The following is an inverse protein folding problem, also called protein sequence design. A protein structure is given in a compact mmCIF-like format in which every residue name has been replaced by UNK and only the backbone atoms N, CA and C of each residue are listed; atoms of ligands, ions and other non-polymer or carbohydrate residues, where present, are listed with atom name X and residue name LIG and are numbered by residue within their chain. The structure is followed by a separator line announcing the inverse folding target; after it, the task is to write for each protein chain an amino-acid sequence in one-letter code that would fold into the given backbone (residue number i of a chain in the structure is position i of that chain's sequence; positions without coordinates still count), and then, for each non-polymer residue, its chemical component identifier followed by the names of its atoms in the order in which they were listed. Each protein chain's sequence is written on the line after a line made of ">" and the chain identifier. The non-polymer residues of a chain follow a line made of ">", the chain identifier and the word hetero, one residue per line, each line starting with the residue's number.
data_IF_492647581442
#
_entry.id   IF_492647581442
#
_cell.length_a   1.000
_cell.length_b   1.000
_cell.length_c   1.000
_cell.angle_alpha   90.00
_cell.angle_beta   90.00
_cell.angle_gamma   90.00
#
_symmetry.space_group_name_H-M   'P 1'
#
loop_
_entity.id
_entity.type
_entity.pdbx_description
1 polymer ?
#
# COMPACT_ATOMS: atom_id res chain seq x y z
N UNK A 1 0.18 28.60 -37.01
CA UNK A 1 1.28 27.29 -37.31
C UNK A 1 0.74 27.00 -35.86
N UNK A 2 0.16 26.07 -35.22
CA UNK A 2 0.44 25.22 -34.39
C UNK A 2 1.68 24.41 -34.05
N UNK A 3 2.10 24.68 -32.76
CA UNK A 3 3.33 24.10 -32.16
C UNK A 3 2.51 23.63 -30.50
N UNK A 4 1.67 22.78 -30.63
CA UNK A 4 1.13 21.58 -29.36
C UNK A 4 2.23 21.16 -29.50
N UNK A 5 3.07 21.05 -28.42
CA UNK A 5 4.21 20.05 -28.16
C UNK A 5 3.00 19.36 -27.07
N UNK A 6 2.85 17.97 -27.33
CA UNK A 6 2.21 16.81 -26.42
C UNK A 6 3.04 17.72 -24.87
N UNK A 7 2.53 17.15 -23.82
CA UNK A 7 3.06 17.17 -22.79
C UNK A 7 3.99 15.88 -22.59
N UNK A 8 5.01 15.92 -22.45
CA UNK A 8 5.80 14.44 -22.21
C UNK A 8 5.44 13.95 -21.57
N UNK A 9 4.86 12.76 -21.26
CA UNK A 9 4.71 11.79 -19.82
C UNK A 9 6.06 11.45 -19.56
N UNK A 10 6.40 12.32 -17.89
CA UNK A 10 7.28 11.95 -16.82
C UNK A 10 7.34 10.66 -16.58
N UNK A 11 7.34 9.25 -16.67
CA UNK A 11 6.60 8.45 -16.20
C UNK A 11 7.94 7.66 -15.01
N UNK A 12 9.34 8.35 -15.12
CA UNK A 12 10.29 8.82 -14.17
C UNK A 12 9.86 8.86 -12.93
N UNK A 13 9.45 7.57 -12.22
CA UNK A 13 9.66 7.69 -10.59
C UNK A 13 10.90 8.06 -10.06
N UNK A 14 11.48 9.09 -9.30
CA UNK A 14 12.88 8.75 -8.61
C UNK A 14 12.82 7.86 -7.52
N UNK A 15 13.70 6.70 -7.56
CA UNK A 15 13.51 5.64 -6.80
C UNK A 15 14.90 5.60 -6.02
N UNK A 16 14.81 6.69 -4.59
CA UNK A 16 16.33 7.03 -3.66
C UNK A 16 16.32 5.29 -3.00
N UNK A 17 17.20 4.89 -4.07
CA UNK A 17 17.42 3.22 -3.50
C UNK A 17 18.67 2.78 -3.97
N UNK A 18 19.57 2.45 -2.64
CA UNK A 18 21.18 2.21 -3.11
C UNK A 18 21.33 0.73 -3.30
N UNK A 19 20.58 -0.03 -4.84
CA UNK A 19 20.40 -0.98 -5.04
C UNK A 19 19.79 -1.30 -6.17
N UNK A 20 20.00 -2.47 -6.67
CA UNK A 20 19.63 -1.88 -8.54
C UNK A 20 18.66 -3.41 -8.82
N UNK A 21 18.60 -4.31 -7.67
CA UNK A 21 17.30 -5.44 -8.09
C UNK A 21 16.00 -5.29 -7.35
N UNK A 22 15.38 -4.07 -7.72
CA UNK A 22 14.37 -3.59 -6.80
C UNK A 22 13.10 -3.93 -7.37
N UNK A 23 12.24 -4.71 -6.38
CA UNK A 23 11.32 -5.66 -6.35
C UNK A 23 11.45 -7.08 -6.42
N UNK A 24 12.55 -7.69 -6.29
CA UNK A 24 13.32 -8.77 -6.41
C UNK A 24 12.62 -9.48 -5.12
N UNK A 25 12.44 -9.07 -4.14
CA UNK A 25 12.00 -9.70 -3.15
C UNK A 25 10.87 -10.45 -2.32
N UNK A 26 9.78 -10.28 -4.29
CA UNK A 26 8.63 -10.50 -3.98
C UNK A 26 8.67 -11.69 -4.41
N UNK A 27 9.36 -12.45 -5.17
CA UNK A 27 9.41 -13.68 -5.58
C UNK A 27 10.34 -14.39 -4.71
N UNK A 28 9.87 -15.75 -4.37
CA UNK A 28 10.32 -16.58 -3.38
C UNK A 28 12.10 -16.75 -4.17
N UNK A 29 11.38 -17.44 -5.36
CA UNK A 29 13.05 -17.94 -6.29
C UNK A 29 14.02 -16.88 -5.98
N UNK A 30 13.96 -15.22 -5.33
CA UNK A 30 15.34 -14.52 -4.52
C UNK A 30 16.13 -15.78 -3.92
N UNK A 31 15.27 -16.36 -2.79
CA UNK A 31 16.66 -16.83 -1.82
C UNK A 31 17.60 -17.72 -2.82
N UNK A 32 16.80 -18.39 -3.78
CA UNK A 32 17.77 -19.27 -4.90
C UNK A 32 18.76 -18.64 -5.83
N UNK A 33 18.06 -17.62 -6.27
CA UNK A 33 18.71 -17.12 -7.34
C UNK A 33 18.59 -15.45 -7.03
N UNK A 34 19.60 -15.31 -5.99
CA UNK A 34 19.60 -13.55 -5.27
C UNK A 34 20.78 -12.98 -6.64
N UNK A 35 20.45 -11.76 -6.74
CA UNK A 35 20.92 -10.49 -7.27
C UNK A 35 22.64 -11.00 -6.87
N UNK A 36 23.52 -10.91 -7.92
CA UNK A 36 24.75 -10.80 -7.59
C UNK A 36 25.51 -10.31 -6.64
N UNK A 37 26.20 -11.03 -5.82
CA UNK A 37 26.88 -10.42 -4.77
C UNK A 37 26.01 -10.11 -3.05
N UNK A 38 25.08 -10.26 -3.45
CA UNK A 38 24.10 -10.30 -2.17
C UNK A 38 24.36 -11.48 -1.33
N UNK A 39 23.58 -10.92 0.00
CA UNK A 39 23.32 -12.53 0.49
C UNK A 39 21.82 -12.15 0.84
N UNK A 40 21.31 -13.54 0.33
CA UNK A 40 20.05 -14.02 0.96
C UNK A 40 19.73 -14.31 1.79
N UNK A 41 18.16 -14.09 2.54
CA UNK A 41 17.83 -14.99 3.72
C UNK A 41 16.31 -15.40 3.54
N UNK A 42 15.55 -15.78 4.41
CA UNK A 42 14.34 -16.20 4.45
C UNK A 42 14.06 -16.47 5.73
N UNK A 43 13.35 -15.87 7.11
CA UNK A 43 13.19 -16.61 7.93
C UNK A 43 11.76 -16.29 8.67
N UNK A 44 11.26 -17.26 9.14
CA UNK A 44 9.94 -17.17 9.19
C UNK A 44 9.76 -17.41 11.26
N UNK A 45 8.35 -16.98 11.38
CA UNK A 45 7.96 -17.49 12.92
C UNK A 45 6.88 -17.31 12.94
N UNK A 46 6.32 -18.72 13.86
CA UNK A 46 4.74 -18.71 13.89
C UNK A 46 4.27 -17.69 15.05
N UNK A 47 3.15 -17.00 14.75
CA UNK A 47 2.67 -16.17 15.46
C UNK A 47 1.46 -16.73 15.98
N UNK A 48 1.06 -17.52 15.95
CA UNK A 48 -0.39 -18.85 16.42
C UNK A 48 -0.92 -18.71 15.03
N UNK A 49 -2.68 -19.02 15.41
CA UNK A 49 -3.98 -19.40 14.89
C UNK A 49 -5.14 -18.40 14.54
N UNK A 50 -5.82 -18.34 13.53
CA UNK A 50 -6.77 -17.90 13.48
C UNK A 50 -6.84 -16.25 12.89
N UNK A 51 -8.34 -15.87 12.77
CA UNK A 51 -8.39 -14.89 12.07
C UNK A 51 -8.18 -13.38 12.58
N UNK A 52 -8.29 -13.67 14.07
CA UNK A 52 -8.19 -12.23 14.74
C UNK A 52 -6.33 -12.12 14.95
N UNK A 53 -5.40 -13.27 15.26
CA UNK A 53 -4.44 -13.42 15.02
C UNK A 53 -3.56 -12.70 14.37
N UNK A 54 -4.25 -12.64 13.00
CA UNK A 54 -3.63 -12.65 11.47
C UNK A 54 -3.78 -11.22 11.31
N UNK A 55 -5.38 -10.24 12.02
CA UNK A 55 -5.67 -9.51 11.30
C UNK A 55 -4.80 -8.62 12.66
N UNK A 56 -4.69 -8.84 13.80
CA UNK A 56 -3.55 -7.44 14.89
C UNK A 56 -2.47 -7.74 14.10
N UNK A 57 -1.78 -9.15 14.00
CA UNK A 57 -0.50 -8.83 13.20
C UNK A 57 -0.07 -7.81 12.31
N UNK A 58 -1.04 -8.34 10.86
CA UNK A 58 -0.74 -7.54 10.00
C UNK A 58 -1.27 -6.08 10.23
N UNK A 59 -2.16 -5.69 11.23
CA UNK A 59 -2.34 -4.14 11.51
C UNK A 59 -0.65 -3.44 12.12
N UNK A 60 -0.41 -4.53 13.49
CA UNK A 60 0.69 -4.29 13.65
C UNK A 60 2.07 -3.81 12.90
N UNK A 61 1.89 -4.71 12.10
CA UNK A 61 3.15 -4.71 10.73
C UNK A 61 2.86 -3.81 10.04
N UNK A 62 1.90 -3.49 9.53
CA UNK A 62 1.58 -2.22 8.45
C UNK A 62 1.23 -1.15 9.27
N UNK A 63 1.85 -1.06 10.95
CA UNK A 63 1.79 0.68 11.28
C UNK A 63 3.31 0.71 12.04
N UNK A 64 4.54 0.15 10.68
CA UNK A 64 5.84 -0.09 11.80
C UNK A 64 6.33 -0.89 12.93
N UNK A 65 5.55 -1.57 13.54
CA UNK A 65 5.15 -2.55 14.57
C UNK A 65 6.33 -3.39 14.43
N UNK A 66 6.56 -4.06 13.80
CA UNK A 66 8.14 -4.97 13.56
C UNK A 66 9.39 -4.04 14.15
N UNK A 67 9.57 -2.91 13.44
CA UNK A 67 10.58 -2.26 13.66
C UNK A 67 10.70 -1.67 14.95
N UNK A 68 9.81 -1.02 15.21
CA UNK A 68 9.60 -0.62 16.55
C UNK A 68 9.56 -1.27 17.30
N UNK A 69 9.13 -2.38 17.60
CA UNK A 69 8.98 -3.64 18.68
C UNK A 69 10.00 -4.11 19.07
N UNK A 70 11.12 -3.99 18.00
CA UNK A 70 12.10 -4.64 18.13
C UNK A 70 13.43 -3.20 18.77
N UNK A 71 13.04 -2.15 19.13
CA UNK A 71 14.20 -1.45 19.66
C UNK A 71 14.07 -0.51 18.48
N UNK A 72 13.32 -0.07 17.15
CA UNK A 72 14.20 0.92 16.30
C UNK A 72 13.11 1.80 16.45
N UNK A 73 13.71 3.28 16.54
CA UNK A 73 12.95 3.96 16.37
C UNK A 73 12.34 4.45 14.70
N UNK A 74 11.82 5.14 14.33
CA UNK A 74 11.03 5.60 12.71
C UNK A 74 11.00 6.86 13.01
N UNK A 75 11.18 7.75 12.16
CA UNK A 75 10.98 9.45 12.31
C UNK A 75 10.81 9.81 10.98
N UNK A 76 10.71 10.78 10.03
CA UNK A 76 10.68 11.54 8.97
C UNK A 76 9.76 10.78 7.86
N UNK A 77 8.68 9.95 8.39
CA UNK A 77 7.70 9.46 7.84
C UNK A 77 6.72 10.46 6.98
N UNK A 78 7.15 10.20 5.35
CA UNK A 78 6.69 10.41 4.41
C UNK A 78 5.57 9.84 3.35
N UNK A 79 4.40 9.89 3.96
CA UNK A 79 3.64 8.99 3.06
C UNK A 79 4.01 8.77 1.97
N UNK A 80 3.66 7.71 1.04
CA UNK A 80 3.42 7.53 -0.23
C UNK A 80 2.41 7.99 -0.79
N UNK A 81 2.68 7.83 -1.82
CA UNK A 81 0.51 8.25 -2.99
C UNK A 81 0.22 7.10 -2.80
N UNK A 82 0.42 5.71 -2.52
CA UNK A 82 0.31 4.14 -2.75
C UNK A 82 -0.30 3.76 -4.11
N UNK A 83 -0.22 4.56 -5.33
CA UNK A 83 -0.09 4.57 -6.51
C UNK A 83 1.00 4.67 -7.58
N UNK A 84 1.99 4.82 -6.83
CA UNK A 84 3.39 4.87 -7.12
C UNK A 84 3.91 3.19 -7.50
N UNK A 85 3.81 2.71 -8.51
CA UNK A 85 4.04 1.64 -8.90
C UNK A 85 3.29 0.31 -8.58
N UNK A 86 1.88 0.50 -9.36
CA UNK A 86 1.07 -1.07 -9.44
C UNK A 86 2.17 -1.53 -11.03
N UNK A 87 3.04 -2.36 -10.70
CA UNK A 87 3.34 -2.97 -11.87
C UNK A 87 2.12 -3.93 -12.47
N UNK A 88 2.01 -4.39 -13.67
CA UNK A 88 1.14 -4.48 -14.57
C UNK A 88 0.02 -5.77 -14.22
N UNK A 89 -0.82 -5.62 -13.49
CA UNK A 89 -1.88 -6.76 -13.40
C UNK A 89 -2.41 -7.34 -14.47
N UNK A 90 -2.38 -8.28 -14.27
CA UNK A 90 -3.74 -9.58 -15.49
C UNK A 90 -4.63 -9.86 -14.73
N UNK A 91 -5.39 -10.37 -15.80
CA UNK A 91 -7.01 -11.14 -15.16
C UNK A 91 -6.52 -12.41 -15.84
N UNK A 92 -7.00 -13.44 -14.83
CA UNK A 92 -7.11 -14.84 -15.58
C UNK A 92 -7.05 -15.05 -16.91
N UNK A 93 -7.18 -14.30 -18.09
CA UNK A 93 -7.02 -14.93 -19.42
C UNK A 93 -5.91 -13.86 -20.12
N UNK A 94 -5.01 -12.87 -19.10
CA UNK A 94 -3.41 -12.40 -19.27
C UNK A 94 -3.83 -11.23 -20.47
N UNK A 95 -5.21 -10.37 -19.48
CA UNK A 95 -5.27 -9.00 -20.21
C UNK A 95 -5.03 -8.14 -18.90
N UNK A 96 -4.21 -7.01 -19.27
CA UNK A 96 -4.04 -6.02 -18.27
C UNK A 96 -5.30 -5.63 -17.94
N UNK A 97 -5.20 -5.42 -16.40
CA UNK A 97 -6.31 -4.75 -15.49
C UNK A 97 -6.18 -3.92 -14.90
N UNK A 98 -6.89 -2.64 -14.66
CA UNK A 98 -6.70 -1.23 -14.38
C UNK A 98 -6.40 -1.61 -12.62
N UNK A 99 -5.45 -0.77 -12.12
CA UNK A 99 -5.71 -0.87 -10.61
C UNK A 99 -6.80 -0.15 -9.95
N UNK A 100 -7.19 -0.97 -8.73
CA UNK A 100 -8.54 -0.56 -8.36
C UNK A 100 -8.25 1.16 -7.22
N UNK A 101 -9.35 1.42 -6.76
CA UNK A 101 -9.14 2.43 -5.61
C UNK A 101 -8.18 1.55 -4.41
N UNK A 102 -7.54 2.21 -3.90
CA UNK A 102 -6.66 2.08 -3.07
C UNK A 102 -7.88 2.54 -1.52
N UNK A 103 -8.05 1.53 -0.93
CA UNK A 103 -9.23 1.85 0.18
C UNK A 103 -7.51 1.68 1.42
N UNK A 104 -8.25 2.94 1.77
CA UNK A 104 -6.68 3.70 3.03
C UNK A 104 -7.43 3.17 4.01
N UNK A 105 -6.44 2.07 4.81
CA UNK A 105 -6.37 1.19 6.21
C UNK A 105 -5.89 1.87 7.07
N UNK A 106 -6.40 1.47 8.28
CA UNK A 106 -5.67 2.72 9.52
C UNK A 106 -5.57 1.53 10.75
N UNK A 107 -4.72 1.72 11.57
CA UNK A 107 -4.29 1.03 12.60
C UNK A 107 -5.54 1.24 13.48
N UNK A 108 -5.47 0.43 15.11
CA UNK A 108 -6.63 0.83 15.87
C UNK A 108 -6.06 2.44 16.72
N UNK A 109 -5.05 2.63 16.69
CA UNK A 109 -4.33 4.18 17.31
C UNK A 109 -4.83 5.26 16.01
N UNK A 110 -5.34 4.73 14.84
CA UNK A 110 -5.97 5.94 13.90
C UNK A 110 -4.20 5.73 13.25
N UNK A 111 -3.12 5.38 13.29
CA UNK A 111 -1.77 5.87 12.22
C UNK A 111 -2.29 4.92 10.96
N UNK A 112 -2.16 5.65 10.04
CA UNK A 112 -2.37 5.18 8.49
C UNK A 112 -1.43 3.97 8.23
N UNK A 113 -1.97 2.89 7.58
CA UNK A 113 -1.09 1.96 7.07
C UNK A 113 -0.19 2.29 6.05
N UNK A 114 0.89 1.96 6.21
CA UNK A 114 2.12 1.95 5.09
C UNK A 114 1.71 1.69 3.58
N UNK A 115 1.96 2.30 2.81
CA UNK A 115 1.64 2.62 1.41
C UNK A 115 2.95 2.35 0.16
N UNK A 116 3.07 2.16 -0.78
CA UNK A 116 3.98 2.15 -1.60
C UNK A 116 4.31 3.38 -1.42
N UNK A 117 5.65 3.77 -1.76
CA UNK A 117 6.35 5.12 -1.66
C UNK A 117 6.58 5.57 -0.72
N UNK A 118 6.27 5.12 0.43
CA UNK A 118 6.47 5.94 1.83
C UNK A 118 8.26 5.86 1.97
N UNK A 119 8.49 7.03 2.52
CA UNK A 119 10.02 7.05 3.16
C UNK A 119 10.12 6.99 4.32
N UNK A 120 10.97 6.41 4.90
CA UNK A 120 10.98 6.54 7.06
C UNK A 120 12.50 7.12 6.92
N UNK A 121 13.27 7.15 7.89
CA UNK A 121 14.55 6.97 8.74
C UNK A 121 14.19 6.27 9.46
N UNK A 122 15.80 5.22 10.26
CA UNK A 122 15.16 4.37 10.70
C UNK A 122 16.55 4.18 11.86
N UNK A 123 16.21 4.52 13.51
CA UNK A 123 17.70 4.95 14.32
C UNK A 123 17.85 3.42 15.44
N UNK A 124 18.74 2.80 14.82
CA UNK A 124 19.19 1.57 15.80
C UNK A 124 20.07 1.79 17.18
N UNK A 125 20.11 1.47 18.42
CA UNK A 125 20.84 1.80 18.96
C UNK A 125 22.66 1.31 18.40
N UNK A 126 23.06 2.51 18.59
CA UNK A 126 24.94 2.10 17.90
C UNK A 126 25.11 2.24 16.67
N UNK A 127 23.81 2.36 15.71
CA UNK A 127 24.25 2.44 14.52
C UNK A 127 23.83 3.50 14.35
N UNK A 128 24.27 3.81 12.84
CA UNK A 128 24.08 5.14 11.96
C UNK A 128 22.76 5.20 11.39
N UNK A 129 22.07 6.56 11.49
CA UNK A 129 20.43 6.27 10.99
C UNK A 129 20.31 5.72 9.14
N UNK A 130 19.02 4.92 9.16
CA UNK A 130 19.24 4.13 7.83
C UNK A 130 18.31 5.01 7.00
N UNK A 131 17.97 5.55 5.54
CA UNK A 131 16.98 5.93 5.32
C UNK A 131 15.89 4.66 4.44
N UNK A 132 15.05 4.81 4.11
CA UNK A 132 14.65 3.70 3.54
C UNK A 132 13.38 3.82 2.77
N UNK A 133 12.74 2.94 1.32
CA UNK A 133 12.03 3.43 0.75
C UNK A 133 10.55 2.14 0.68
N UNK A 134 9.48 2.36 1.15
CA UNK A 134 9.01 1.16 1.08
C UNK A 134 8.45 0.80 -0.48
N UNK A 135 8.28 0.23 -1.18
CA UNK A 135 9.00 -0.35 -2.77
C UNK A 135 7.50 -1.31 -2.82
N UNK A 136 6.92 -1.72 -2.51
CA UNK A 136 5.78 -2.22 -3.09
C UNK A 136 5.13 -2.91 -1.26
N UNK A 137 3.54 -2.72 -1.10
CA UNK A 137 2.87 -3.33 -0.24
C UNK A 137 2.40 -4.76 -0.87
N UNK A 138 1.98 -5.99 0.45
CA UNK A 138 1.02 -6.95 -0.17
C UNK A 138 -0.55 -7.05 0.55
N UNK A 139 -1.25 -6.40 -0.09
CA UNK A 139 -2.56 -6.52 -0.10
C UNK A 139 -3.62 -7.96 -0.17
N UNK A 140 -3.27 -9.32 0.48
CA UNK A 140 -4.07 -10.83 -0.17
C UNK A 140 -5.14 -10.72 1.19
N UNK A 141 -5.80 -11.35 0.94
CA UNK A 141 -6.99 -12.21 1.49
C UNK A 141 -6.05 -12.37 2.95
N UNK A 142 -5.19 -13.55 2.91
CA UNK A 142 -4.36 -14.39 3.57
C UNK A 142 -2.75 -13.90 3.56
N UNK A 143 -2.61 -12.92 3.31
CA UNK A 143 -1.66 -12.47 3.39
C UNK A 143 -0.91 -10.57 2.53
N UNK A 144 -0.84 -9.93 4.25
CA UNK A 144 -0.31 -8.59 4.21
C UNK A 144 0.87 -8.45 4.80
N UNK A 145 1.21 -7.53 3.84
CA UNK A 145 2.80 -7.38 4.58
C UNK A 145 2.86 -5.84 3.59
N UNK A 146 4.50 -5.68 3.48
CA UNK A 146 5.51 -4.62 2.58
C UNK A 146 6.79 -4.64 2.81
N UNK A 147 7.51 -4.51 1.45
CA UNK A 147 8.93 -4.65 1.45
C UNK A 147 9.51 -3.10 1.43
N UNK A 148 10.47 -2.53 1.86
CA UNK A 148 11.04 -1.62 1.78
C UNK A 148 12.63 -1.91 1.36
N UNK A 149 13.40 -1.26 0.56
CA UNK A 149 14.78 -0.58 0.19
C UNK A 149 15.49 0.31 0.67
N UNK A 150 16.67 0.19 0.91
CA UNK A 150 17.54 0.49 1.70
C UNK A 150 18.14 2.21 1.21
N UNK A 151 18.03 3.19 1.60
CA UNK A 151 18.28 4.45 0.50
C UNK A 151 19.53 4.85 0.55
N UNK A 152 20.02 4.56 1.83
CA UNK A 152 21.57 5.09 1.85
C UNK A 152 22.82 3.93 1.71
N UNK A 153 24.09 3.94 2.01
CA UNK A 153 25.19 3.35 1.54
C UNK A 153 25.97 3.17 3.58
N UNK A 154 25.49 4.07 4.54
CA UNK A 154 25.89 3.52 5.64
C UNK A 154 26.71 2.21 6.01
N UNK A 155 26.15 1.42 5.52
CA UNK A 155 25.88 -0.45 6.44
C UNK A 155 25.38 -0.85 5.63
N UNK A 156 24.58 -2.67 5.25
CA UNK A 156 23.95 -2.92 4.86
C UNK A 156 23.03 -2.73 3.80
N UNK A 157 22.72 -2.53 2.29
CA UNK A 157 21.98 -2.53 1.18
C UNK A 157 21.46 -3.36 0.81
N UNK A 158 20.15 -3.44 0.37
CA UNK A 158 19.25 -3.97 -0.75
C UNK A 158 17.72 -3.87 0.13
N UNK A 159 16.82 -5.36 -0.28
CA UNK A 159 15.59 -5.17 -0.14
C UNK A 159 15.10 -5.83 0.93
N UNK A 160 14.26 -6.12 1.89
CA UNK A 160 13.48 -6.68 2.81
C UNK A 160 11.91 -7.07 2.42
N UNK A 161 11.29 -8.02 2.27
CA UNK A 161 10.02 -7.96 2.62
C UNK A 161 9.67 -8.07 4.19
N UNK A 162 8.56 -7.87 4.88
CA UNK A 162 8.09 -8.50 5.89
C UNK A 162 6.51 -8.50 5.49
N UNK A 163 5.95 -9.79 5.97
CA UNK A 163 4.61 -10.08 5.46
C UNK A 163 3.92 -11.33 6.95
N UNK A 164 2.59 -10.76 7.04
CA UNK A 164 1.97 -12.03 7.86
C UNK A 164 0.93 -12.60 6.95
N UNK A 165 1.49 -13.99 7.30
CA UNK A 165 0.90 -14.78 6.37
C UNK A 165 -0.39 -16.14 7.37
N UNK A 166 -1.70 -15.85 6.91
CA UNK A 166 -2.62 -16.92 7.65
C UNK A 166 -2.35 -18.23 6.69
N UNK A 167 -1.84 -19.18 7.08
CA UNK A 167 -2.04 -20.40 6.44
C UNK A 167 -2.82 -21.22 6.34
N UNK A 168 -3.07 -22.03 5.28
CA UNK A 168 -4.81 -22.75 5.04
C UNK A 168 -4.66 -24.14 6.00
N UNK A 169 -3.49 -24.49 7.28
CA UNK A 169 -3.85 -25.05 8.72
C UNK A 169 -4.32 -24.20 9.31
N UNK A 170 -4.98 -22.69 9.46
CA UNK A 170 -5.26 -21.84 10.30
C UNK A 170 -4.26 -21.63 11.08
N UNK A 171 -2.93 -21.76 10.98
CA UNK A 171 -1.53 -20.86 11.32
C UNK A 171 -1.57 -19.70 10.45
N UNK A 172 -0.75 -18.64 11.50
CA UNK A 172 -0.53 -17.77 11.31
C UNK A 172 1.48 -17.41 11.57
N UNK A 173 1.83 -16.82 10.61
CA UNK A 173 3.12 -16.54 10.53
C UNK A 173 3.94 -14.96 10.59
N UNK A 174 4.20 -14.98 10.84
CA UNK A 174 5.39 -13.48 10.35
C UNK A 174 6.56 -14.23 9.02
N UNK A 175 6.66 -13.57 7.76
CA UNK A 175 7.96 -14.08 7.38
C UNK A 175 8.55 -13.01 6.83
N UNK A 176 10.02 -13.15 7.25
CA UNK A 176 11.17 -12.12 6.65
C UNK A 176 11.56 -12.39 5.26
N UNK A 177 11.84 -11.74 4.46
CA UNK A 177 12.64 -12.33 2.82
C UNK A 177 13.09 -11.30 2.26
N UNK A 178 14.35 -11.34 1.74
CA UNK A 178 14.89 -10.18 1.01
C UNK A 178 16.25 -10.92 0.93
N UNK A 179 17.25 -9.54 0.27
CA UNK A 179 18.42 -9.29 0.12
C UNK A 179 19.10 -8.44 0.55
N UNK A 180 20.72 -8.21 0.75
CA UNK A 180 21.23 -7.66 1.61
C UNK A 180 23.36 -7.94 1.37
N UNK A 181 23.53 -6.85 0.34
CA UNK A 181 25.03 -6.95 0.20
C UNK A 181 25.62 -5.97 1.31
N UNK A 182 26.82 -5.58 1.42
CA UNK A 182 27.75 -4.84 2.16
C UNK A 182 28.88 -4.50 1.10
N UNK A 183 29.41 -3.56 1.41
CA UNK A 183 30.80 -3.01 0.24
C UNK A 183 32.25 -4.22 1.18
N UNK A 184 32.90 -5.01 0.63
CA UNK A 184 34.02 -5.89 1.16
C UNK A 184 35.25 -4.29 1.89
N UNK A 185 34.89 -3.90 2.47
CA UNK A 185 35.47 -2.87 3.32
C UNK A 185 36.16 -3.07 4.83
N UNK A 186 37.35 -2.52 5.27
CA UNK A 186 37.33 -3.17 6.00
C UNK A 186 38.67 -3.95 5.77
N UNK A 187 39.34 -4.36 7.36
CA UNK A 187 40.56 -5.41 7.02
C UNK A 187 39.82 -7.12 7.12
N UNK A 188 40.45 -7.43 5.80
CA UNK A 188 40.13 -8.94 5.69
C UNK A 188 38.15 -8.65 4.90
N UNK A 189 37.52 -7.64 4.75
CA UNK A 189 36.06 -7.65 4.56
C UNK A 189 35.09 -7.77 6.04
N UNK A 190 35.68 -8.10 7.21
CA UNK A 190 35.05 -8.50 8.35
C UNK A 190 34.09 -7.48 8.64
N UNK A 191 33.65 -6.05 7.57
CA UNK A 191 33.20 -5.44 8.48
C UNK A 191 32.18 -5.27 7.71
N UNK A 192 31.92 -5.49 5.98
CA UNK A 192 30.80 -6.06 5.62
C UNK A 192 30.22 -7.22 6.15
N UNK A 193 30.57 -8.18 6.83
CA UNK A 193 30.40 -8.86 6.90
C UNK A 193 29.65 -8.92 8.28
N UNK A 194 30.28 -8.11 9.20
CA UNK A 194 29.50 -7.62 10.29
C UNK A 194 28.13 -7.32 9.99
N UNK A 195 28.02 -6.03 8.68
CA UNK A 195 27.09 -5.00 8.88
C UNK A 195 25.94 -6.28 7.90
N UNK A 196 26.37 -7.20 7.36
CA UNK A 196 25.40 -8.36 6.69
C UNK A 196 24.66 -8.77 8.21
N UNK A 197 25.14 -9.24 8.82
CA UNK A 197 25.42 -9.93 10.16
C UNK A 197 24.10 -8.87 11.55
N UNK A 198 24.63 -7.68 11.21
CA UNK A 198 23.93 -6.95 11.94
C UNK A 198 21.95 -6.80 11.58
N UNK A 199 22.17 -6.39 9.86
CA UNK A 199 21.03 -6.23 9.08
C UNK A 199 19.83 -7.54 9.17
N UNK A 200 20.80 -9.37 9.56
CA UNK A 200 20.13 -10.33 9.47
C UNK A 200 18.98 -10.46 11.21
N UNK A 201 20.11 -10.01 12.17
CA UNK A 201 19.82 -9.99 13.47
C UNK A 201 18.80 -8.66 13.79
N UNK A 202 18.84 -7.70 13.44
CA UNK A 202 17.85 -6.94 13.31
C UNK A 202 16.03 -7.71 12.36
N UNK A 203 16.47 -8.09 11.52
CA UNK A 203 15.09 -8.75 10.73
C UNK A 203 14.73 -10.04 11.61
N UNK A 204 15.38 -10.94 12.42
CA UNK A 204 15.15 -11.55 13.21
C UNK A 204 14.49 -10.88 14.81
N UNK A 205 14.66 -9.96 15.37
CA UNK A 205 14.26 -9.20 16.21
C UNK A 205 13.36 -8.36 15.73
N UNK A 206 12.67 -8.20 14.96
CA UNK A 206 11.71 -7.67 13.53
C UNK A 206 10.31 -8.38 13.93
N UNK A 207 10.85 -9.46 13.24
CA UNK A 207 9.58 -10.71 13.56
C UNK A 207 9.21 -11.05 14.36
N UNK A 208 10.11 -11.28 15.78
CA UNK A 208 9.88 -11.75 16.88
C UNK A 208 9.14 -10.59 17.38
N UNK A 209 9.50 -9.43 17.32
CA UNK A 209 8.54 -8.31 17.99
C UNK A 209 6.78 -8.16 17.33
N UNK A 210 6.79 -9.03 16.36
CA UNK A 210 4.71 -9.34 16.25
C UNK A 210 4.73 -10.57 16.98
N UNK A 211 5.32 -11.25 17.95
CA UNK A 211 5.09 -12.11 18.87
C UNK A 211 3.59 -11.74 19.64
N UNK A 212 2.74 -13.01 19.89
CA UNK A 212 1.84 -12.25 20.81
C UNK A 212 2.78 -12.13 22.03
N UNK A 213 2.39 -10.81 22.70
CA UNK A 213 2.66 -11.06 24.45
C UNK A 213 4.00 -10.04 24.33
N UNK A 214 4.57 -9.79 23.34
CA UNK A 214 5.94 -8.91 22.76
C UNK A 214 5.53 -7.42 23.17
N UNK A 215 6.20 -6.96 24.44
CA UNK A 215 6.05 -5.50 25.18
C UNK A 215 6.01 -4.67 23.66
N UNK A 216 4.97 -3.59 23.58
CA UNK A 216 5.28 -2.60 22.83
C UNK A 216 6.51 -1.90 23.08
N UNK A 217 7.31 -1.61 21.96
CA UNK A 217 8.43 -0.81 22.43
C UNK A 217 7.85 0.42 23.16
N UNK A 218 8.18 1.15 24.58
CA UNK A 218 8.10 2.49 24.91
C UNK A 218 8.27 3.22 23.75
N UNK A 219 7.11 4.46 23.22
CA UNK A 219 7.07 5.33 22.14
C UNK A 219 8.66 5.71 22.55
N UNK A 220 9.58 5.97 21.83
CA UNK A 220 11.13 6.41 21.86
C UNK A 220 10.83 7.97 21.80
N UNK A 221 9.43 8.45 21.11
CA UNK A 221 9.22 9.77 20.56
C UNK A 221 10.15 10.37 19.53
N UNK A 222 10.05 11.62 19.37
CA UNK A 222 10.71 11.96 18.31
C UNK A 222 12.24 12.37 19.20
N UNK A 223 13.30 12.66 18.55
CA UNK A 223 14.67 12.55 19.01
C UNK A 223 14.61 13.97 19.32
N UNK A 224 15.45 14.41 21.04
CA UNK A 224 15.71 15.35 21.56
C UNK A 224 15.92 16.21 20.46
N UNK A 225 15.55 17.39 20.16
CA UNK A 225 15.27 17.94 18.41
C UNK A 225 14.76 18.05 18.27
N UNK A 226 13.76 17.65 17.63
CA UNK A 226 12.75 17.93 17.04
C UNK A 226 11.47 18.37 17.76
N UNK A 227 11.21 19.37 17.84
CA UNK A 227 9.79 19.91 18.13
C UNK A 227 9.17 20.13 16.78
N UNK A 228 8.01 19.51 17.52
CA UNK A 228 6.38 19.82 16.07
C UNK A 228 6.68 20.99 15.62
N UNK A 229 7.33 21.05 14.33
CA UNK A 229 6.51 22.34 13.72
C UNK A 229 5.48 22.64 13.90
N UNK A 230 4.64 23.36 14.84
CA UNK A 230 3.10 23.58 14.74
C UNK A 230 2.88 24.41 13.80
N UNK A 231 2.25 23.71 12.78
CA UNK A 231 1.37 24.29 11.58
C UNK A 231 0.74 25.25 11.73
N UNK A 232 1.03 26.52 12.35
CA UNK A 232 -0.08 27.90 12.04
C UNK A 232 -1.13 27.34 11.27
N UNK A 233 -2.34 27.49 11.51
CA UNK A 233 -3.49 27.52 10.51
C UNK A 233 -2.90 28.50 9.79
N UNK A 234 -2.72 27.91 8.15
CA UNK A 234 -2.69 29.34 7.30
C UNK A 234 -4.25 30.15 7.40
N UNK A 235 -3.58 31.61 7.87
CA UNK A 235 -4.54 32.74 7.82
C UNK A 235 -5.09 32.66 6.51
N UNK A 236 -6.96 32.73 7.22
CA UNK A 236 -7.81 32.99 5.60
C UNK A 236 -7.69 33.93 5.00
N UNK A 237 -7.55 33.74 3.66
CA UNK A 237 -7.60 34.82 3.10
C UNK A 237 -8.47 36.38 3.15
N UNK A 238 -8.08 37.26 3.56
CA UNK A 238 -8.80 38.51 3.80
C UNK A 238 -9.67 38.61 2.60
N UNK A 239 -11.36 38.82 2.70
CA UNK A 239 -11.92 38.94 1.30
C UNK A 239 -11.13 40.15 0.65
N UNK A 240 -11.38 40.25 -0.84
CA UNK A 240 -10.89 41.37 -1.49
C UNK A 240 -12.05 42.79 -1.83
N UNK A 241 -11.49 43.83 -1.77
CA UNK A 241 -12.71 45.05 -1.07
C UNK A 241 -13.30 45.29 -2.77
N UNK A 242 -13.26 44.26 -3.91
CA UNK A 242 -13.95 44.96 -5.37
C UNK A 242 -14.58 43.77 -5.58
N UNK A 243 -15.45 43.86 -5.04
CA UNK A 243 -16.92 43.19 -5.07
C UNK A 243 -17.83 44.16 -4.60
N UNK A 244 -18.37 44.60 -5.66
CA UNK A 244 -19.80 45.17 -5.39
C UNK A 244 -20.69 44.57 -5.66
N UNK A 245 -22.12 44.69 -5.44
CA UNK A 245 -22.79 43.48 -5.14
C UNK A 245 -24.20 43.58 -6.29
N UNK A 246 -24.40 42.96 -7.64
CA UNK A 246 -25.26 43.25 -8.59
C UNK A 246 -26.53 43.52 -7.54
N UNK A 247 -27.70 44.14 -8.13
CA UNK A 247 -28.91 44.65 -7.71
C UNK A 247 -29.41 42.80 -7.46
N UNK A 248 -30.46 42.36 -6.75
CA UNK A 248 -31.34 41.38 -6.61
C UNK A 248 -32.61 41.38 -6.95
N UNK A 249 -33.08 40.55 -8.17
CA UNK A 249 -34.37 41.34 -8.34
C UNK A 249 -35.32 40.43 -7.28
N UNK A 250 -36.79 41.19 -6.92
CA UNK A 250 -37.51 40.74 -5.88
C UNK A 250 -38.33 39.66 -6.85
N UNK A 251 -38.64 38.93 -6.52
CA UNK A 251 -40.15 37.87 -6.86
C UNK A 251 -40.84 38.48 -6.68
N UNK A 252 -42.24 38.53 -7.47
CA UNK A 252 -43.55 38.87 -7.53
C UNK A 252 -44.77 37.83 -6.35
N UNK A 253 -45.67 38.42 -6.11
CA UNK A 253 -46.67 37.41 -5.23
C UNK A 253 -47.42 36.46 -6.08
N UNK A 254 -47.74 35.57 -4.79
CA UNK A 254 -48.68 34.80 -5.37
C UNK A 254 -50.37 34.80 -6.07
N UNK A 255 -51.09 34.45 -6.84
CA UNK A 255 -52.25 34.27 -6.95
C UNK A 255 -52.58 32.50 -7.32
N UNK A 256 -54.03 32.37 -6.37
CA UNK A 256 -54.54 31.09 -6.40
C UNK A 256 -56.14 30.79 -6.48
N UNK A 257 -56.59 30.31 -6.59
CA UNK A 257 -56.81 29.17 -7.80
C UNK A 257 -58.41 28.61 -8.46
N UNK A 258 -58.50 28.08 -9.65
CA UNK A 258 -59.78 27.44 -10.17
C UNK A 258 -60.91 27.82 -10.77
N UNK A 259 -61.76 27.30 -11.88
CA UNK A 259 -61.75 25.78 -11.90
C UNK A 259 -62.02 25.19 -13.12
N UNK A 260 -61.82 23.98 -13.33
CA UNK A 260 -62.50 22.59 -13.98
C UNK A 260 -63.51 23.33 -15.39
N UNK A 261 -63.44 22.10 -16.64
CA UNK A 261 -63.95 21.27 -16.95
C UNK A 261 -63.38 20.54 -17.92
N UNK A 262 -63.90 19.16 -17.92
CA UNK A 262 -63.60 17.64 -18.84
C UNK A 262 -64.73 18.28 -19.89
N UNK A 263 -65.02 17.61 -21.17
CA UNK A 263 -64.41 16.03 -21.35
C UNK A 263 -64.37 15.79 -22.38
N UNK A 264 -63.65 14.10 -22.63
CA UNK A 264 -64.34 13.35 -23.67
C UNK A 264 -63.44 12.83 -24.88
N UNK A 265 -63.13 11.18 -24.58
CA UNK A 265 -62.69 10.70 -26.58
C UNK A 265 -62.01 9.76 -26.15
N UNK A 266 -61.94 8.44 -25.76
CA UNK A 266 -61.72 6.92 -26.22
C UNK A 266 -62.43 6.73 -27.70
N UNK A 267 -61.21 5.80 -28.37
CA UNK A 267 -62.08 4.97 -28.84
C UNK A 267 -61.20 3.51 -28.78
N UNK A 268 -61.41 1.93 -28.28
CA UNK A 268 -61.80 1.24 -28.09
C UNK A 268 -60.94 0.33 -29.59
N UNK A 269 -60.04 -0.59 -29.53
CA UNK A 269 -59.73 -1.68 -30.26
C UNK A 269 -60.26 -2.25 -31.66
N UNK A 270 -59.16 -2.42 -31.96
CA UNK A 270 -59.65 -3.91 -33.14
C UNK A 270 -58.63 -4.71 -33.62
N UNK A 271 -58.38 -6.17 -33.55
CA UNK A 271 -57.91 -7.27 -33.57
C UNK A 271 -56.92 -8.07 -34.33
N UNK A 272 -56.80 -9.52 -34.01
CA UNK A 272 -56.26 -10.45 -34.89
C UNK A 272 -54.80 -10.97 -35.00
N UNK A 273 -55.09 -12.08 -33.80
CA UNK A 273 -54.88 -13.84 -34.35
C UNK A 273 -53.76 -13.41 -35.68
N UNK A 274 -53.01 -15.19 -35.45
CA UNK A 274 -52.88 -16.16 -34.94
C UNK A 274 -51.72 -16.54 -35.10
N UNK A 275 -51.30 -17.44 -34.32
CA UNK A 275 -50.52 -18.97 -34.54
C UNK A 275 -49.66 -18.87 -35.61
N UNK A 276 -47.91 -19.67 -35.68
CA UNK A 276 -48.13 -20.90 -34.80
C UNK A 276 -46.27 -21.46 -35.86
N UNK A 277 -45.91 -22.29 -34.77
CA UNK A 277 -44.58 -23.13 -34.09
C UNK A 277 -44.53 -23.80 -35.37
N UNK A 278 -43.36 -24.83 -35.49
CA UNK A 278 -43.30 -25.67 -34.31
C UNK A 278 -41.69 -26.33 -34.48
N UNK A 279 -40.97 -26.25 -32.84
CA UNK A 279 -40.01 -26.88 -32.14
C UNK A 279 -40.04 -28.25 -33.07
N UNK A 280 -38.56 -28.85 -32.97
CA UNK A 280 -38.14 -30.37 -32.57
C UNK A 280 -36.55 -30.12 -32.31
N UNK A 281 -35.66 -31.05 -32.06
CA UNK A 281 -35.81 -32.06 -30.83
C UNK A 281 -34.62 -32.68 -30.24
N UNK A 282 -34.58 -33.29 -28.95
CA UNK A 282 -33.46 -33.43 -28.35
C UNK A 282 -32.61 -34.78 -28.60
N UNK A 283 -31.15 -34.54 -28.15
CA UNK A 283 -30.15 -35.43 -28.01
C UNK A 283 -30.09 -37.05 -28.59
N UNK A 284 -28.64 -37.68 -28.39
CA UNK A 284 -28.74 -37.66 -26.87
C UNK A 284 -26.61 -37.92 -27.24
N UNK A 285 -25.97 -37.86 -25.90
CA UNK A 285 -24.51 -38.49 -25.57
C UNK A 285 -23.92 -39.46 -26.06
N UNK A 286 -22.57 -39.25 -25.89
CA UNK A 286 -21.81 -40.27 -26.16
C UNK A 286 -20.28 -39.79 -25.08
N UNK A 287 -19.57 -40.64 -23.79
CA UNK A 287 -18.56 -40.86 -23.40
C UNK A 287 -17.75 -41.52 -24.39
N UNK A 288 -16.43 -40.89 -24.42
CA UNK A 288 -15.36 -42.00 -24.08
C UNK A 288 -14.05 -41.48 -23.17
#
# INVERSE_FOLDING_TARGET
>A
MSQDQPPRRSSHVEMPVAYAAVGASKDPDVVKYPPEGTTPYEEELRLGSGQDRFLIASSLLMTWGAQRGSGVRVTDIVRGTGSEYVGPSFDGDGKPEAAGDVEEQFGPDGEPYIVAGTTAVLHAEGQDPRSVLVVYTVDEERRVGFAWGTGDEAGAVGEQLFVIEHRADDTVWAVARGFVAAPKNGLLGLRGRADVRTALDAVKRGIAALAPGAQPAPDLGPSAGEQPVAVEPAAEPEPDPAAAPAPQREPAPDEAPAPEAAPAGEPEADSGDAATGPTHQRRPSKRT
#
